data_IF_818707530395
#
_entry.id   IF_818707530395
#
_cell.length_a   1.000
_cell.length_b   1.000
_cell.length_c   1.000
_cell.angle_alpha   90.00
_cell.angle_beta   90.00
_cell.angle_gamma   90.00
#
_symmetry.space_group_name_H-M   'P 1'
#
loop_
_entity.id
_entity.type
_entity.pdbx_description
1 polymer ?
#
# COMPACT_ATOMS: atom_id res chain seq x y z
N UNK A 1 27.41 -5.13 -6.52
CA UNK A 1 26.24 -4.72 -6.43
C UNK A 1 25.32 -5.02 -6.14
N UNK A 2 25.16 -4.35 -4.97
CA UNK A 2 24.36 -4.59 -3.77
C UNK A 2 22.83 -4.79 -3.88
N UNK A 3 22.72 -6.11 -3.95
CA UNK A 3 20.56 -5.93 -3.64
C UNK A 3 20.40 -5.27 -2.23
N UNK A 4 19.33 -4.34 -2.56
CA UNK A 4 18.92 -3.32 -1.59
C UNK A 4 17.97 -4.47 -1.34
N UNK A 5 17.86 -5.59 -0.38
CA UNK A 5 16.49 -6.39 0.26
C UNK A 5 15.48 -5.19 0.93
N UNK A 6 14.55 -5.42 0.17
CA UNK A 6 13.42 -4.61 0.44
C UNK A 6 12.37 -5.81 0.97
N UNK A 7 11.80 -5.80 2.28
CA UNK A 7 10.87 -6.32 2.53
C UNK A 7 9.40 -5.96 1.75
N UNK A 8 8.58 -7.13 2.00
CA UNK A 8 7.52 -6.52 1.21
C UNK A 8 6.36 -7.24 2.38
N UNK A 9 5.13 -6.32 2.80
CA UNK A 9 4.66 -6.57 4.36
C UNK A 9 3.08 -6.35 3.62
N UNK A 10 1.92 -7.24 4.00
CA UNK A 10 0.65 -6.48 3.86
C UNK A 10 -0.05 -7.02 4.61
N UNK A 11 -1.12 -6.14 5.43
CA UNK A 11 -1.83 -6.02 7.00
C UNK A 11 -3.19 -6.11 6.10
N UNK A 12 -3.74 -6.91 6.66
CA UNK A 12 -5.56 -6.95 6.20
C UNK A 12 -5.69 -6.79 7.36
N UNK A 13 -6.65 -5.88 8.00
CA UNK A 13 -7.96 -5.51 9.11
C UNK A 13 -9.23 -5.38 8.58
N UNK A 14 -10.21 -6.81 8.80
CA UNK A 14 -11.58 -6.82 8.35
C UNK A 14 -12.41 -5.71 9.69
N UNK A 15 -12.81 -4.90 9.58
CA UNK A 15 -14.10 -3.52 10.28
C UNK A 15 -15.25 -4.50 10.86
N UNK A 16 -15.39 -4.08 11.47
CA UNK A 16 -17.33 -4.45 11.56
C UNK A 16 -17.98 -3.45 10.51
N UNK A 17 -19.42 -4.46 10.00
CA UNK A 17 -19.78 -3.37 8.76
C UNK A 17 -20.69 -1.83 9.42
N UNK A 18 -20.29 -1.24 8.80
CA UNK A 18 -21.07 0.18 9.49
C UNK A 18 -20.13 1.09 9.79
N UNK A 19 -18.89 0.55 10.71
CA UNK A 19 -18.00 1.36 11.35
C UNK A 19 -16.95 2.28 10.66
N UNK A 20 -16.60 1.79 9.27
CA UNK A 20 -16.44 3.31 8.53
C UNK A 20 -17.02 3.88 7.78
N UNK A 21 -16.43 5.47 8.11
CA UNK A 21 -17.34 6.56 7.46
C UNK A 21 -16.66 7.22 6.47
N UNK A 22 -17.34 7.91 5.66
CA UNK A 22 -16.58 9.02 4.65
C UNK A 22 -17.63 10.03 4.45
N UNK A 23 -17.00 11.30 4.62
CA UNK A 23 -17.83 12.54 4.64
C UNK A 23 -18.55 12.42 6.12
N UNK A 24 -18.55 11.73 6.78
CA UNK A 24 -19.57 11.66 8.36
C UNK A 24 -20.39 10.62 7.83
N UNK A 25 -20.95 9.90 6.68
CA UNK A 25 -22.10 8.82 6.50
C UNK A 25 -21.17 7.85 6.47
N UNK A 26 -21.79 6.45 7.47
CA UNK A 26 -21.39 5.02 7.30
C UNK A 26 -21.19 4.36 5.90
N UNK A 27 -20.22 3.58 5.65
CA UNK A 27 -20.71 2.77 4.51
C UNK A 27 -19.14 1.43 4.50
N UNK A 28 -20.80 0.23 4.30
CA UNK A 28 -20.39 -0.65 5.40
C UNK A 28 -19.73 -2.02 4.02
N UNK A 29 -19.30 -1.35 2.93
CA UNK A 29 -19.02 -1.94 1.77
C UNK A 29 -17.71 -1.03 1.46
N UNK A 30 -16.81 -0.74 1.93
CA UNK A 30 -15.43 0.28 2.00
C UNK A 30 -14.15 -0.52 2.59
N UNK A 31 -13.04 0.18 1.64
CA UNK A 31 -11.64 -0.61 1.65
C UNK A 31 -10.95 0.55 1.70
N UNK A 32 -10.00 1.14 2.74
CA UNK A 32 -9.09 2.02 2.68
C UNK A 32 -7.83 1.25 2.69
N UNK A 33 -6.88 1.52 1.20
CA UNK A 33 -5.45 1.04 1.62
C UNK A 33 -4.21 1.84 1.89
N UNK A 34 -3.37 1.57 2.51
CA UNK A 34 -2.39 2.38 3.67
C UNK A 34 -0.74 1.52 2.70
N UNK A 35 -0.89 2.54 1.66
CA UNK A 35 0.92 2.05 1.15
C UNK A 35 1.91 3.13 1.96
N UNK A 36 3.07 1.81 2.26
CA UNK A 36 3.88 3.19 2.59
C UNK A 36 5.39 2.32 2.16
N UNK A 37 6.05 3.75 1.57
CA UNK A 37 7.23 3.08 0.66
C UNK A 37 8.84 3.73 1.91
N UNK A 38 9.07 2.47 2.01
CA UNK A 38 10.28 3.20 2.95
C UNK A 38 11.84 2.33 2.32
N UNK A 39 11.74 1.66 1.24
CA UNK A 39 12.70 1.32 0.65
C UNK A 39 13.01 1.87 -0.63
N UNK A 40 12.56 2.26 -1.13
CA UNK A 40 12.51 3.62 -2.15
C UNK A 40 11.75 4.46 -2.57
N UNK A 41 12.36 5.34 -2.98
CA UNK A 41 11.62 6.94 -3.17
C UNK A 41 11.40 7.40 -4.30
N UNK A 42 10.61 7.59 -5.23
CA UNK A 42 10.04 8.16 -6.13
C UNK A 42 11.04 9.57 -6.49
N UNK A 43 11.78 9.62 -7.53
CA UNK A 43 12.44 10.33 -7.59
C UNK A 43 12.02 11.59 -8.95
N UNK A 44 10.92 11.11 -9.64
CA UNK A 44 10.21 12.01 -10.78
C UNK A 44 8.77 11.83 -10.67
N UNK A 45 8.24 12.75 -11.23
CA UNK A 45 6.77 12.62 -11.00
C UNK A 45 5.61 12.07 -11.77
N UNK A 46 6.17 11.17 -13.10
CA UNK A 46 5.85 9.82 -13.91
C UNK A 46 6.16 8.91 -13.14
N UNK A 47 7.13 8.50 -12.63
CA UNK A 47 7.13 7.34 -11.59
C UNK A 47 6.11 6.89 -10.61
N UNK A 48 5.27 8.01 -9.56
CA UNK A 48 4.33 8.20 -8.94
C UNK A 48 3.49 7.89 -10.14
N UNK A 49 2.83 8.42 -10.51
CA UNK A 49 1.81 8.26 -11.52
C UNK A 49 1.93 6.59 -12.18
N UNK A 50 2.82 6.03 -13.20
CA UNK A 50 3.06 4.85 -13.29
C UNK A 50 2.96 3.77 -12.44
N UNK A 51 3.25 4.31 -11.18
CA UNK A 51 2.92 3.27 -10.16
C UNK A 51 1.31 3.45 -9.54
N UNK A 52 0.58 4.66 -8.99
CA UNK A 52 -0.66 5.04 -9.18
C UNK A 52 -1.70 4.01 -10.15
N UNK A 53 -0.61 4.08 -11.53
CA UNK A 53 -2.04 3.43 -12.24
C UNK A 53 -1.65 1.83 -12.22
N UNK A 54 -0.68 1.28 -11.94
CA UNK A 54 -0.48 -0.08 -11.50
C UNK A 54 -0.84 -0.56 -10.26
N UNK A 55 -1.07 0.33 -9.23
CA UNK A 55 -1.79 -0.40 -8.37
C UNK A 55 -3.32 -0.24 -8.69
N UNK A 56 -4.45 1.01 -9.62
CA UNK A 56 -5.60 0.95 -9.77
C UNK A 56 -5.62 -0.40 -11.01
N UNK A 57 -4.74 -0.86 -11.72
CA UNK A 57 -4.64 -2.13 -12.50
C UNK A 57 -5.12 -3.17 -11.72
N UNK A 58 -4.87 -3.03 -10.72
CA UNK A 58 -5.07 -4.85 -9.86
C UNK A 58 -5.54 -4.34 -9.03
N UNK A 59 -6.11 -4.01 -8.44
CA UNK A 59 -7.50 -3.40 -7.44
C UNK A 59 -8.43 -2.83 -8.23
N UNK A 60 -8.83 -1.81 -9.19
CA UNK A 60 -9.86 -1.84 -9.75
C UNK A 60 -10.87 -2.80 -10.26
N UNK A 61 -10.59 -3.92 -10.79
CA UNK A 61 -10.91 -4.88 -11.23
C UNK A 61 -11.67 -6.19 -10.04
N UNK A 62 -10.86 -5.56 -8.33
CA UNK A 62 -11.70 -6.35 -7.55
C UNK A 62 -12.45 -5.52 -7.28
N UNK A 63 -12.39 -4.71 -6.50
CA UNK A 63 -13.00 -3.57 -5.95
C UNK A 63 -14.63 -3.96 -6.45
N UNK A 64 -14.40 -3.26 -7.64
CA UNK A 64 -15.58 -2.99 -8.62
C UNK A 64 -16.86 -4.60 -8.98
N UNK A 65 -15.83 -5.19 -8.65
CA UNK A 65 -16.95 -6.52 -9.06
C UNK A 65 -17.37 -7.09 -7.57
N UNK A 66 -16.81 -6.60 -6.78
CA UNK A 66 -17.25 -6.74 -5.42
C UNK A 66 -18.31 -5.49 -4.86
N UNK A 67 -19.00 -4.70 -5.63
CA UNK A 67 -19.53 -3.15 -5.84
C UNK A 67 -18.73 -2.51 -4.29
N UNK A 68 -17.20 -2.74 -3.71
CA UNK A 68 -16.56 -1.66 -3.11
C UNK A 68 -16.50 -0.52 -3.24
N UNK A 69 -16.82 0.59 -2.24
CA UNK A 69 -15.83 2.05 -2.46
C UNK A 69 -14.48 1.81 -2.16
N UNK A 70 -13.96 2.62 -2.23
CA UNK A 70 -12.31 2.37 -1.82
C UNK A 70 -11.39 3.84 -1.99
N UNK A 71 -10.61 3.87 -1.26
CA UNK A 71 -9.81 4.92 -1.00
C UNK A 71 -8.38 4.67 -1.13
N UNK A 72 -7.25 5.09 -1.70
CA UNK A 72 -5.78 4.50 -1.13
C UNK A 72 -4.89 5.78 -1.55
N UNK A 73 -3.84 5.92 -0.25
CA UNK A 73 -2.60 6.80 -0.26
C UNK A 73 -1.51 5.96 -0.20
N UNK A 74 -0.10 6.42 -1.02
CA UNK A 74 1.29 6.38 -0.14
C UNK A 74 1.47 6.80 0.43
N UNK A 75 2.53 7.08 1.27
CA UNK A 75 3.12 8.11 1.76
C UNK A 75 5.06 7.29 1.87
N UNK A 76 5.89 7.72 1.88
CA UNK A 76 7.14 7.68 1.71
C UNK A 76 7.64 8.44 3.19
N UNK A 77 8.93 7.27 3.57
CA UNK A 77 9.79 7.30 4.50
C UNK A 77 10.84 7.32 4.59
N UNK A 78 11.51 7.82 5.65
CA UNK A 78 12.61 8.18 5.24
C UNK A 78 13.59 6.78 5.97
N UNK A 79 14.26 6.46 5.02
CA UNK A 79 15.30 4.79 5.20
C UNK A 79 16.29 4.53 6.02
N UNK A 80 16.82 5.81 6.64
CA UNK A 80 17.52 5.64 7.64
C UNK A 80 17.05 5.81 9.27
N UNK A 81 15.46 6.11 9.34
CA UNK A 81 14.71 5.47 9.96
C UNK A 81 14.21 4.34 10.58
N UNK A 82 14.63 3.43 9.35
CA UNK A 82 14.02 1.99 9.43
C UNK A 82 15.05 0.93 9.88
N UNK A 83 14.74 0.46 10.81
CA UNK A 83 15.38 -0.49 11.31
C UNK A 83 14.64 -1.73 11.12
N UNK A 84 15.40 -3.08 10.39
CA UNK A 84 14.99 -4.40 10.69
C UNK A 84 16.12 -5.37 10.97
N UNK A 85 15.57 -6.33 11.79
CA UNK A 85 16.27 -7.64 12.42
C UNK A 85 16.37 -8.66 11.24
N UNK A 86 16.33 -8.39 10.11
CA UNK A 86 16.86 -9.92 9.12
C UNK A 86 18.29 -9.96 9.52
N UNK A 87 18.08 -11.94 9.77
CA UNK A 87 19.05 -13.05 9.90
C UNK A 87 18.86 -13.75 8.90
N UNK A 88 18.43 -13.71 7.68
CA UNK A 88 18.63 -14.25 6.34
C UNK A 88 19.68 -14.67 6.00
N UNK A 89 20.76 -15.31 5.57
CA UNK A 89 21.90 -15.94 4.53
C UNK A 89 21.32 -15.43 3.46
N UNK A 90 21.58 -14.56 2.26
CA UNK A 90 21.92 -14.65 0.92
C UNK A 90 22.98 -14.93 0.32
N UNK A 91 22.98 -16.47 -0.02
CA UNK A 91 24.02 -17.19 -0.76
C UNK A 91 23.84 -16.30 -2.26
N UNK A 92 25.64 -16.06 -2.32
CA UNK A 92 25.47 -15.01 -3.98
C UNK A 92 25.18 -15.89 -5.01
#
# INVERSE_FOLDING_TARGET
MVYLHSTFQVHSIEDIPGTAFVGGEPHPNFVSLKIYHIARAFKIDEAKRNFMAAVDEIFNPIFELKEMEWEYFIAESSRDLWKNKWSGTTTA
#
